data_IF_272211231605
#
_entry.id   IF_272211231605
#
_cell.length_a   1.000
_cell.length_b   1.000
_cell.length_c   1.000
_cell.angle_alpha   90.00
_cell.angle_beta   90.00
_cell.angle_gamma   90.00
#
_symmetry.space_group_name_H-M   'P 1'
#
loop_
_entity.id
_entity.type
_entity.pdbx_description
1 polymer ?
#
# COMPACT_ATOMS: atom_id res chain seq x y z
N UNK A 1 -13.90 -9.43 80.16
CA UNK A 1 -14.22 -10.11 79.13
C UNK A 1 -12.59 -10.08 78.16
N UNK A 2 -11.72 -11.19 78.53
CA UNK A 2 -10.49 -11.28 77.41
C UNK A 2 -11.17 -12.15 76.08
N UNK A 3 -11.13 -11.68 75.05
CA UNK A 3 -10.79 -12.02 73.59
C UNK A 3 -9.98 -12.69 73.29
N UNK A 4 -10.93 -14.47 73.00
CA UNK A 4 -9.79 -15.49 72.70
C UNK A 4 -9.40 -15.06 71.06
N UNK A 5 -8.12 -14.95 70.79
CA UNK A 5 -7.17 -14.23 69.78
C UNK A 5 -7.04 -16.58 69.42
N UNK A 6 -8.63 -16.54 68.52
CA UNK A 6 -8.14 -17.52 67.34
C UNK A 6 -6.59 -17.67 66.74
N UNK A 7 -5.99 -18.95 66.97
CA UNK A 7 -4.65 -18.95 66.03
C UNK A 7 -5.13 -19.72 64.88
N UNK A 8 -5.60 -18.91 63.58
CA UNK A 8 -5.36 -19.56 62.30
C UNK A 8 -5.17 -20.48 62.10
N UNK A 9 -5.18 -21.97 61.60
CA UNK A 9 -4.59 -22.61 61.31
C UNK A 9 -3.62 -22.31 60.26
N UNK A 10 -2.29 -23.18 59.87
CA UNK A 10 -1.42 -22.32 58.33
C UNK A 10 -2.60 -23.07 57.10
N UNK A 11 -3.05 -23.86 57.72
CA UNK A 11 -3.70 -24.64 56.10
C UNK A 11 -4.82 -23.76 55.81
N UNK A 12 -5.63 -23.15 56.78
CA UNK A 12 -6.74 -21.72 56.15
C UNK A 12 -6.06 -20.91 55.96
N UNK A 13 -5.51 -20.69 56.26
CA UNK A 13 -3.89 -19.45 55.34
C UNK A 13 -4.15 -19.84 54.00
N UNK A 14 -3.73 -21.08 54.43
CA UNK A 14 -2.97 -21.46 52.39
C UNK A 14 -4.53 -21.08 51.33
N UNK A 15 -5.83 -21.64 52.45
CA UNK A 15 -6.90 -21.78 51.56
C UNK A 15 -7.09 -20.55 51.09
N UNK A 16 -7.09 -19.68 52.03
CA UNK A 16 -7.66 -18.35 51.48
C UNK A 16 -6.69 -17.48 50.97
N UNK A 17 -5.51 -17.78 50.83
CA UNK A 17 -4.11 -16.98 50.00
C UNK A 17 -4.54 -17.80 48.56
N UNK A 18 -5.03 -18.96 48.60
CA UNK A 18 -5.89 -19.69 47.21
C UNK A 18 -6.55 -18.83 46.32
N UNK A 19 -7.85 -18.78 47.26
CA UNK A 19 -8.71 -18.03 47.36
C UNK A 19 -8.38 -16.73 46.54
N UNK A 20 -8.01 -15.88 47.24
CA UNK A 20 -7.64 -14.56 46.96
C UNK A 20 -6.79 -14.51 45.69
N UNK A 21 -5.73 -15.76 45.42
CA UNK A 21 -5.08 -15.47 44.00
C UNK A 21 -6.30 -16.34 43.19
N UNK A 22 -7.11 -17.23 43.35
CA UNK A 22 -8.12 -17.09 42.35
C UNK A 22 -8.86 -16.07 41.76
N UNK A 23 -9.26 -15.31 43.17
CA UNK A 23 -10.16 -14.34 42.90
C UNK A 23 -9.18 -12.99 41.55
N UNK A 24 -8.05 -13.08 42.13
CA UNK A 24 -7.40 -12.34 41.69
C UNK A 24 -7.39 -12.57 40.30
N UNK A 25 -6.92 -13.57 39.69
CA UNK A 25 -6.69 -13.77 38.19
C UNK A 25 -8.40 -13.66 37.65
N UNK A 26 -9.50 -14.20 38.42
CA UNK A 26 -10.46 -13.88 37.80
C UNK A 26 -10.79 -12.04 37.59
N UNK A 27 -10.39 -11.94 38.59
CA UNK A 27 -10.09 -10.12 37.94
C UNK A 27 -9.38 -9.30 37.52
N UNK A 28 -8.02 -10.27 37.02
CA UNK A 28 -7.07 -9.64 36.27
C UNK A 28 -7.54 -10.04 34.83
N UNK A 29 -8.64 -11.10 34.69
CA UNK A 29 -9.45 -11.45 33.15
C UNK A 29 -10.21 -10.31 32.54
N UNK A 30 -11.20 -9.46 33.82
CA UNK A 30 -11.53 -8.58 33.79
C UNK A 30 -11.13 -6.96 33.66
N UNK A 31 -9.46 -6.82 33.38
CA UNK A 31 -9.27 -6.00 32.79
C UNK A 31 -9.54 -5.25 30.98
N UNK A 32 -10.73 -4.96 31.32
CA UNK A 32 -11.28 -4.60 29.97
C UNK A 32 -10.46 -3.95 28.90
N UNK A 33 -9.49 -3.28 29.48
CA UNK A 33 -8.49 -2.27 28.86
C UNK A 33 -7.75 -3.34 27.59
N UNK A 34 -7.68 -4.63 27.59
CA UNK A 34 -7.14 -5.48 27.01
C UNK A 34 -7.91 -6.35 26.10
N UNK A 35 -9.12 -6.09 26.02
CA UNK A 35 -10.12 -6.64 24.89
C UNK A 35 -10.63 -5.75 23.74
N UNK A 36 -9.18 -5.61 23.25
CA UNK A 36 -9.32 -4.52 22.05
C UNK A 36 -10.14 -5.26 20.82
N UNK A 37 -11.74 -5.19 20.80
CA UNK A 37 -12.60 -5.80 20.54
C UNK A 37 -12.36 -5.29 18.72
N UNK A 38 -12.16 -6.15 17.65
CA UNK A 38 -12.30 -5.95 15.91
C UNK A 38 -13.48 -5.48 16.04
N UNK A 39 -13.66 -4.17 15.77
CA UNK A 39 -14.86 -3.38 15.06
C UNK A 39 -14.78 -2.67 13.65
N UNK A 40 -14.46 -3.65 12.64
CA UNK A 40 -14.61 -2.65 11.42
C UNK A 40 -14.91 -1.92 10.59
N UNK A 41 -16.45 -1.59 11.34
CA UNK A 41 -16.82 -0.45 10.61
C UNK A 41 -16.08 1.21 11.49
N UNK A 42 -15.93 0.74 12.83
CA UNK A 42 -15.05 1.99 13.79
C UNK A 42 -13.92 2.32 13.11
N UNK A 43 -12.85 1.22 12.21
CA UNK A 43 -11.60 0.92 12.23
C UNK A 43 -11.48 1.97 10.75
N UNK A 44 -12.91 1.38 9.99
CA UNK A 44 -12.46 2.39 8.36
C UNK A 44 -13.04 3.71 8.94
N UNK A 45 -14.09 3.96 9.64
CA UNK A 45 -14.17 5.70 9.88
C UNK A 45 -12.93 6.11 10.76
N UNK A 46 -11.95 5.77 11.62
CA UNK A 46 -11.05 6.13 12.41
C UNK A 46 -9.74 6.82 11.63
N UNK A 47 -9.73 5.62 10.31
CA UNK A 47 -8.81 5.47 9.33
C UNK A 47 -8.80 6.68 8.29
N UNK A 48 -10.31 7.39 8.09
CA UNK A 48 -11.04 7.93 7.35
C UNK A 48 -11.18 9.27 7.69
N UNK A 49 -10.97 9.64 8.90
CA UNK A 49 -11.23 10.93 10.07
C UNK A 49 -10.57 11.85 9.13
N UNK A 50 -10.90 13.40 9.08
CA UNK A 50 -10.05 14.40 9.02
C UNK A 50 -9.16 14.49 10.02
N UNK A 51 -8.19 15.54 9.67
CA UNK A 51 -7.03 15.54 11.11
C UNK A 51 -7.50 16.25 11.63
N UNK A 52 -8.77 17.23 11.93
CA UNK A 52 -9.63 18.08 12.86
C UNK A 52 -10.27 17.02 13.85
N UNK A 53 -11.37 15.75 13.91
CA UNK A 53 -11.53 15.08 14.18
C UNK A 53 -10.23 13.73 14.79
N UNK A 54 -9.50 13.73 14.26
CA UNK A 54 -8.70 12.80 14.61
C UNK A 54 -7.63 13.00 15.86
N UNK A 55 -7.58 14.60 16.11
CA UNK A 55 -7.22 15.43 16.58
C UNK A 55 -7.80 15.43 18.69
N UNK A 56 -9.67 15.77 17.96
CA UNK A 56 -10.30 15.57 18.84
C UNK A 56 -10.44 14.49 19.39
N UNK A 57 -10.66 12.69 18.87
CA UNK A 57 -10.69 11.88 19.50
C UNK A 57 -9.51 11.42 20.13
N UNK A 58 -8.32 12.02 19.46
CA UNK A 58 -7.40 11.39 20.58
C UNK A 58 -7.40 12.58 22.04
N UNK A 59 -7.48 13.81 22.12
CA UNK A 59 -7.80 14.34 23.76
C UNK A 59 -9.10 13.74 24.09
N UNK A 60 -10.32 12.50 23.57
CA UNK A 60 -11.17 11.65 24.26
C UNK A 60 -10.14 10.45 24.79
N UNK A 61 -9.24 10.15 24.02
CA UNK A 61 -8.62 8.80 24.26
C UNK A 61 -9.31 7.56 23.62
N UNK A 62 -9.98 8.04 22.92
CA UNK A 62 -11.26 7.26 21.79
C UNK A 62 -10.60 6.57 20.71
N UNK A 63 -9.05 7.46 20.40
CA UNK A 63 -8.55 6.51 19.25
C UNK A 63 -7.88 5.32 19.29
N UNK A 64 -9.00 4.47 18.42
CA UNK A 64 -8.35 3.13 18.29
C UNK A 64 -7.25 2.96 17.50
N UNK A 65 -5.59 2.47 18.35
CA UNK A 65 -4.92 2.42 17.80
C UNK A 65 -4.68 1.04 16.93
N UNK A 66 -3.85 1.14 15.93
CA UNK A 66 -4.42 0.26 14.80
C UNK A 66 -3.03 0.16 14.55
N UNK A 67 -1.89 -0.88 14.76
CA UNK A 67 -0.59 -1.87 14.38
C UNK A 67 -0.49 -2.61 13.15
N UNK A 68 -2.08 -3.19 12.38
CA UNK A 68 -1.82 -4.16 11.81
C UNK A 68 -1.51 -4.08 10.40
N UNK A 69 -0.51 -4.24 9.84
CA UNK A 69 0.49 -4.23 8.23
C UNK A 69 0.12 -5.56 7.56
N UNK A 70 -0.26 -5.07 6.32
CA UNK A 70 -0.47 -6.07 5.54
C UNK A 70 0.93 -6.70 4.45
N UNK A 71 0.57 -7.84 4.92
CA UNK A 71 2.05 -8.39 3.39
C UNK A 71 1.58 -8.12 2.38
N UNK A 72 2.21 -7.66 1.47
CA UNK A 72 1.84 -7.43 -0.07
C UNK A 72 2.36 -7.93 -0.95
N UNK A 73 3.31 -8.88 -0.27
CA UNK A 73 4.41 -9.93 -1.57
C UNK A 73 3.51 -11.17 -0.70
N UNK A 74 2.91 -11.61 -0.77
CA UNK A 74 2.10 -12.71 -0.52
C UNK A 74 1.51 -13.51 -1.31
N UNK A 75 2.26 -14.15 -2.14
CA UNK A 75 1.96 -15.10 -3.44
C UNK A 75 0.14 -15.42 -3.49
N UNK A 76 -0.34 -15.55 -2.21
CA UNK A 76 -2.00 -16.03 -2.45
C UNK A 76 -2.82 -15.06 -2.47
N UNK A 77 -2.22 -13.62 -2.32
CA UNK A 77 -2.93 -12.21 -3.22
C UNK A 77 -2.45 -11.55 -4.26
N UNK A 78 -1.51 -12.50 -4.92
CA UNK A 78 -1.27 -11.84 -6.41
C UNK A 78 -2.09 -11.79 -7.80
N UNK A 79 -2.88 -12.79 -7.57
CA UNK A 79 -4.40 -12.33 -8.48
C UNK A 79 -4.84 -10.81 -7.99
N UNK A 80 -4.64 -9.94 -7.03
CA UNK A 80 -5.34 -8.92 -6.68
C UNK A 80 -4.33 -7.66 -7.79
N UNK A 81 -2.96 -8.16 -8.22
CA UNK A 81 -2.42 -7.14 -9.09
C UNK A 81 -2.36 -7.79 -10.79
N UNK A 82 -2.28 -9.08 -10.57
CA UNK A 82 -2.50 -9.49 -12.39
C UNK A 82 -4.19 -9.51 -12.38
N UNK A 83 -4.97 -10.44 -12.40
CA UNK A 83 -6.35 -10.59 -12.66
C UNK A 83 -6.90 -9.11 -12.60
N UNK A 84 -7.67 -8.99 -13.56
CA UNK A 84 -8.67 -7.78 -13.44
C UNK A 84 -10.22 -8.47 -12.96
N UNK A 85 -10.47 -9.24 -12.65
CA UNK A 85 -11.52 -9.67 -11.82
C UNK A 85 -11.91 -9.49 -10.53
N UNK A 86 -9.83 -9.64 -9.78
CA UNK A 86 -10.05 -9.43 -8.31
C UNK A 86 -9.52 -7.69 -8.43
N UNK A 87 -9.53 -6.95 -9.07
CA UNK A 87 -9.16 -5.28 -9.12
C UNK A 87 -9.72 -4.46 -8.03
N UNK A 88 -9.29 -4.00 -7.17
CA UNK A 88 -9.65 -2.85 -6.29
C UNK A 88 -9.75 -1.32 -7.34
N UNK A 89 -11.26 -1.51 -6.96
CA UNK A 89 -11.60 -0.19 -8.13
C UNK A 89 -12.35 0.86 -6.88
N UNK A 90 -11.92 2.12 -6.62
CA UNK A 90 -12.69 3.07 -5.65
C UNK A 90 -13.85 4.02 -5.72
N UNK A 91 -14.25 3.32 -7.03
CA UNK A 91 -15.46 3.67 -7.98
C UNK A 91 -16.58 2.82 -7.19
N UNK A 92 -16.09 1.64 -7.02
CA UNK A 92 -17.19 0.55 -6.34
C UNK A 92 -17.88 1.06 -5.02
N UNK A 93 -19.10 1.11 -4.86
CA UNK A 93 -20.00 1.13 -3.55
C UNK A 93 -19.18 0.72 -2.28
N UNK A 94 -18.76 -0.74 -2.54
CA UNK A 94 -18.15 -2.06 -1.45
C UNK A 94 -17.19 -1.27 -1.59
N UNK A 95 -16.04 -0.14 -2.19
CA UNK A 95 -14.89 -0.11 -1.21
C UNK A 95 -14.59 0.50 -0.53
N UNK A 96 -13.99 -0.05 0.52
CA UNK A 96 -13.70 0.86 1.87
C UNK A 96 -11.91 1.63 1.83
N UNK A 97 -11.91 2.47 1.91
CA UNK A 97 -10.89 3.27 1.98
C UNK A 97 -9.97 2.35 3.48
N UNK A 98 -9.18 1.81 3.34
CA UNK A 98 -8.22 1.35 4.28
C UNK A 98 -7.10 1.77 3.81
N UNK A 99 -6.05 1.63 5.43
CA UNK A 99 -4.56 1.93 5.23
C UNK A 99 -4.19 0.53 4.32
N UNK A 100 -4.49 -0.49 4.70
CA UNK A 100 -4.39 -2.17 3.87
C UNK A 100 -4.48 -1.68 2.52
N UNK A 101 -5.85 -1.31 2.34
CA UNK A 101 -6.38 -0.75 0.68
C UNK A 101 -5.36 0.07 0.03
N UNK A 102 -5.12 0.52 0.75
CA UNK A 102 -3.95 2.11 -0.14
C UNK A 102 -2.55 1.49 -0.23
N UNK A 103 -2.08 0.21 0.98
CA UNK A 103 -0.87 -0.54 0.44
C UNK A 103 -0.76 -1.03 -0.79
N UNK A 104 -1.88 -2.43 -1.21
CA UNK A 104 -2.58 -2.49 -1.75
C UNK A 104 -2.23 -1.66 -2.94
N UNK A 105 -3.00 -0.40 -3.11
CA UNK A 105 -3.09 0.39 -4.09
C UNK A 105 -1.47 0.59 -5.31
N UNK A 106 -0.91 0.90 -3.85
CA UNK A 106 0.25 1.56 -4.10
C UNK A 106 1.24 0.71 -4.54
N UNK A 107 1.13 -0.57 -4.33
CA UNK A 107 2.08 -1.90 -4.82
C UNK A 107 1.97 -1.85 -6.41
N UNK A 108 0.36 -2.14 -6.44
CA UNK A 108 -0.04 -2.43 -7.63
C UNK A 108 0.63 -1.42 -9.01
N UNK A 109 0.40 -0.33 -8.58
CA UNK A 109 0.82 1.05 -9.02
C UNK A 109 2.27 0.75 -9.17
N UNK A 110 3.42 0.62 -8.10
CA UNK A 110 4.56 0.19 -8.43
C UNK A 110 5.05 -0.94 -9.14
N UNK A 111 4.30 -1.99 -9.39
CA UNK A 111 4.20 -2.75 -10.50
C UNK A 111 3.94 -2.44 -11.63
N UNK A 112 3.01 -1.77 -11.89
CA UNK A 112 2.40 -1.29 -13.27
C UNK A 112 4.07 0.00 -13.36
N UNK A 113 4.17 0.60 -13.34
CA UNK A 113 5.70 1.42 -13.38
C UNK A 113 6.82 0.39 -14.06
N UNK A 114 7.17 -0.30 -13.16
CA UNK A 114 8.18 -1.56 -13.47
C UNK A 114 7.84 -1.62 -14.85
N UNK A 115 6.60 -2.82 -15.19
CA UNK A 115 6.85 -3.01 -15.71
C UNK A 115 6.28 -2.69 -17.45
N UNK A 116 6.07 -1.08 -17.06
CA UNK A 116 6.08 0.03 -18.43
C UNK A 116 7.77 0.08 -18.40
N UNK A 117 8.52 0.41 -17.41
CA UNK A 117 10.25 0.59 -17.62
C UNK A 117 10.72 -0.34 -18.08
N UNK A 118 10.34 -1.63 -18.16
CA UNK A 118 10.69 -3.27 -18.70
C UNK A 118 10.07 -3.18 -20.05
N UNK A 119 9.32 -2.54 -20.81
CA UNK A 119 8.78 -3.06 -21.78
C UNK A 119 9.16 -1.75 -22.74
N UNK A 120 9.56 -0.55 -22.23
CA UNK A 120 10.35 0.44 -22.98
C UNK A 120 11.73 0.49 -22.80
N UNK A 121 12.34 -0.78 -22.05
CA UNK A 121 13.87 -1.05 -21.88
C UNK A 121 13.73 -2.35 -23.51
N UNK A 122 12.97 -3.06 -23.22
CA UNK A 122 12.60 -3.89 -24.13
C UNK A 122 12.49 -3.38 -25.50
N UNK A 123 11.67 -2.07 -25.88
CA UNK A 123 11.28 -1.22 -27.49
C UNK A 123 12.84 -0.84 -27.21
N UNK A 124 13.55 -0.57 -26.77
CA UNK A 124 14.64 0.33 -27.09
C UNK A 124 15.66 -0.01 -27.23
N UNK A 125 16.13 -1.79 -26.89
CA UNK A 125 16.86 -2.86 -27.14
C UNK A 125 16.49 -2.93 -28.51
N UNK A 126 15.09 -3.39 -28.79
CA UNK A 126 14.82 -3.94 -30.35
C UNK A 126 15.28 -2.96 -31.46
N UNK A 127 14.35 -1.34 -30.95
CA UNK A 127 14.76 -0.26 -31.97
C UNK A 127 17.04 -0.23 -31.84
N UNK A 128 17.43 -0.31 -31.06
CA UNK A 128 19.12 -0.97 -31.17
C UNK A 128 19.39 -1.67 -32.34
N UNK A 129 18.80 -2.57 -31.99
CA UNK A 129 18.91 -3.45 -32.88
C UNK A 129 18.69 -3.68 -34.27
N UNK A 130 17.63 -2.25 -34.56
CA UNK A 130 16.75 -2.81 -35.68
C UNK A 130 17.86 -1.35 -36.10
N UNK A 131 18.74 -0.01 -35.54
CA UNK A 131 19.62 0.69 -35.91
C UNK A 131 20.76 -0.06 -35.93
N UNK A 132 21.49 -1.27 -35.21
CA UNK A 132 22.79 -1.94 -35.95
C UNK A 132 22.67 -2.75 -37.04
N UNK A 133 21.14 -3.20 -37.17
CA UNK A 133 20.86 -3.91 -38.86
C UNK A 133 20.80 -3.19 -40.43
N UNK A 134 19.97 -1.66 -39.59
CA UNK A 134 20.12 -1.06 -40.76
C UNK A 134 21.50 -0.10 -40.93
N UNK A 135 22.20 -0.02 -39.89
CA UNK A 135 23.86 0.61 -40.38
C UNK A 135 24.98 -0.92 -40.95
N UNK A 136 23.87 -1.98 -40.81
CA UNK A 136 25.36 -3.14 -41.03
C UNK A 136 24.79 -3.39 -42.91
N UNK A 137 23.61 -3.04 -42.82
CA UNK A 137 23.53 -2.91 -44.40
C UNK A 137 23.65 -1.62 -44.95
N UNK A 138 24.79 -1.92 -45.86
CA UNK A 138 25.48 -0.77 -46.88
C UNK A 138 24.76 0.31 -47.92
N UNK A 139 23.68 1.18 -46.67
CA UNK A 139 23.37 2.37 -47.61
C UNK A 139 24.00 2.34 -49.19
N UNK A 140 23.50 2.53 -50.28
CA UNK A 140 23.90 2.91 -51.45
C UNK A 140 24.54 4.66 -51.06
N UNK A 141 25.73 5.20 -50.62
CA UNK A 141 25.90 6.56 -50.97
C UNK A 141 25.42 7.03 -51.96
N UNK A 142 24.75 6.84 -52.78
CA UNK A 142 24.10 7.87 -53.74
C UNK A 142 22.33 8.16 -52.19
N UNK A 143 22.10 6.69 -52.40
CA UNK A 143 20.90 7.32 -51.87
C UNK A 143 20.54 8.32 -50.13
N UNK A 144 21.77 7.84 -49.90
CA UNK A 144 22.19 8.99 -48.37
C UNK A 144 22.42 10.10 -48.86
N UNK A 145 23.23 10.60 -50.08
CA UNK A 145 23.12 12.14 -50.47
C UNK A 145 21.19 12.41 -50.83
N UNK A 146 20.82 11.35 -51.20
CA UNK A 146 19.64 11.87 -52.17
C UNK A 146 18.71 12.17 -50.62
N UNK A 147 18.41 11.13 -49.44
CA UNK A 147 17.54 11.22 -48.28
C UNK A 147 18.44 12.82 -47.18
N UNK A 148 19.42 13.25 -47.28
CA UNK A 148 19.98 14.36 -47.22
C UNK A 148 19.61 15.62 -47.34
N UNK A 149 19.61 15.57 -49.01
CA UNK A 149 18.68 16.66 -49.77
C UNK A 149 17.62 16.43 -49.92
N UNK A 150 16.50 15.84 -49.59
CA UNK A 150 15.09 15.92 -49.37
C UNK A 150 14.98 16.08 -48.08
N UNK A 151 15.40 15.85 -46.96
CA UNK A 151 15.46 16.64 -45.68
C UNK A 151 15.46 17.91 -45.45
N UNK A 152 17.10 18.48 -45.96
CA UNK A 152 17.20 20.00 -46.05
C UNK A 152 16.02 20.48 -46.95
N UNK A 153 15.71 19.97 -48.22
CA UNK A 153 14.53 20.79 -48.85
C UNK A 153 13.18 20.98 -48.10
N UNK A 154 12.82 19.85 -47.26
CA UNK A 154 11.75 19.59 -46.56
C UNK A 154 11.67 20.83 -44.96
N UNK A 155 12.86 21.02 -44.57
CA UNK A 155 12.91 21.91 -43.27
C UNK A 155 12.87 23.17 -44.10
N UNK A 156 13.65 23.48 -44.76
CA UNK A 156 13.56 25.21 -45.72
C UNK A 156 12.20 25.33 -46.20
N UNK A 157 11.72 24.47 -46.38
CA UNK A 157 9.89 24.93 -47.02
C UNK A 157 9.51 24.85 -45.70
N UNK A 158 9.51 24.10 -44.70
CA UNK A 158 8.98 24.30 -43.49
C UNK A 158 9.19 25.41 -42.92
N UNK A 159 10.13 26.02 -42.75
CA UNK A 159 11.31 27.28 -42.50
C UNK A 159 10.20 28.46 -43.25
N UNK A 160 10.18 28.48 -44.30
CA UNK A 160 9.53 29.54 -45.51
C UNK A 160 8.06 29.58 -45.08
N UNK A 161 7.34 28.03 -44.63
CA UNK A 161 5.81 28.07 -44.17
C UNK A 161 5.66 29.34 -43.11
N UNK A 162 6.44 28.60 -41.77
CA UNK A 162 6.08 29.28 -40.67
C UNK A 162 6.55 30.87 -40.70
N UNK A 163 7.31 31.39 -41.79
CA UNK A 163 7.91 32.81 -41.92
C UNK A 163 6.44 33.29 -42.60
N UNK A 164 6.19 32.74 -43.21
CA UNK A 164 5.04 33.51 -44.39
C UNK A 164 3.26 33.47 -43.26
N UNK A 165 3.03 32.84 -42.41
CA UNK A 165 2.19 32.63 -41.15
C UNK A 165 2.10 33.83 -40.13
N UNK A 166 3.42 34.65 -39.63
CA UNK A 166 3.74 35.60 -38.83
C UNK A 166 2.77 36.82 -39.77
#
# INVERSE_FOLDING_TARGET
MKSVKGSTSPDEEAEIEKQKAEMALLMMDEDEESKKHFNYNKIVEHQNLSKKKKKQLMKKKELLEDDFEVNVKDSRFQAMYTSHLFNLDPSDPNFKKTKAMEKILEEKARQREQKEQELIQAIKKKESEIQKESRKSSIDPALSMLIKSVKNKTEQFQARKKQKIK
#
